data_IF_630426793788
#
_entry.id   IF_630426793788
#
_cell.length_a   1.000
_cell.length_b   1.000
_cell.length_c   1.000
_cell.angle_alpha   90.00
_cell.angle_beta   90.00
_cell.angle_gamma   90.00
#
_symmetry.space_group_name_H-M   'P 1'
#
loop_
_entity.id
_entity.type
_entity.pdbx_description
1 polymer ?
#
# COMPACT_ATOMS: atom_id res chain seq x y z
N UNK A 1 4.33 -24.71 0.39
CA UNK A 1 5.81 -25.33 0.47
C UNK A 1 6.51 -25.03 1.82
N UNK A 2 5.73 -24.55 2.83
CA UNK A 2 6.39 -24.15 4.59
C UNK A 2 6.72 -25.67 5.17
N UNK A 3 8.14 -25.94 5.26
CA UNK A 3 8.75 -27.26 5.41
C UNK A 3 9.71 -27.83 4.72
N UNK A 4 9.18 -27.21 3.20
CA UNK A 4 9.93 -28.33 2.23
C UNK A 4 11.29 -28.05 2.54
N UNK A 5 12.27 -29.03 2.08
CA UNK A 5 13.57 -28.76 2.27
C UNK A 5 14.59 -28.63 1.09
N UNK A 6 13.66 -28.63 -0.04
CA UNK A 6 14.28 -28.37 -1.35
C UNK A 6 13.86 -27.28 -1.70
N UNK A 7 12.52 -27.08 -1.70
CA UNK A 7 11.75 -26.07 -2.57
C UNK A 7 12.12 -24.87 -1.09
N UNK A 8 12.39 -23.93 -1.97
CA UNK A 8 12.24 -22.33 -0.87
C UNK A 8 10.82 -21.52 -0.77
N UNK A 9 10.72 -20.50 -0.50
CA UNK A 9 9.63 -19.64 -0.15
C UNK A 9 8.88 -19.66 -2.18
N UNK A 10 7.66 -19.97 -2.05
CA UNK A 10 7.13 -19.90 -3.14
C UNK A 10 6.97 -18.35 -2.99
N UNK A 11 7.28 -17.97 -4.76
CA UNK A 11 7.00 -16.68 -5.76
C UNK A 11 5.77 -16.36 -5.26
N UNK A 12 5.66 -14.94 -5.10
CA UNK A 12 4.50 -14.34 -5.13
C UNK A 12 4.07 -13.17 -5.64
N UNK A 13 3.31 -12.94 -6.80
CA UNK A 13 3.01 -11.63 -7.22
C UNK A 13 1.31 -11.79 -8.28
N UNK A 14 0.77 -11.06 -7.96
CA UNK A 14 -0.49 -10.80 -8.69
C UNK A 14 -0.40 -9.33 -9.31
N UNK A 15 -1.56 -9.88 -10.60
CA UNK A 15 -0.88 -8.51 -11.48
C UNK A 15 -2.63 -8.73 -12.04
N UNK A 16 -3.38 -7.49 -11.73
CA UNK A 16 -4.79 -7.00 -12.71
C UNK A 16 -4.88 -6.08 -13.45
N UNK A 17 -5.16 -5.96 -14.64
CA UNK A 17 -5.44 -4.89 -15.79
C UNK A 17 -6.80 -4.76 -15.72
N UNK A 18 -7.23 -3.24 -15.10
CA UNK A 18 -8.57 -2.93 -14.83
C UNK A 18 -9.21 -2.30 -15.87
N UNK A 19 -10.88 -2.21 -15.73
CA UNK A 19 -11.05 -1.55 -17.07
C UNK A 19 -10.83 -0.39 -17.44
N UNK A 20 -10.69 0.28 -15.93
CA UNK A 20 -10.51 1.77 -16.14
C UNK A 20 -9.17 2.42 -16.68
N UNK A 21 -8.10 1.11 -17.09
CA UNK A 21 -6.81 1.09 -17.76
C UNK A 21 -6.17 1.15 -16.63
N UNK A 22 -5.90 1.12 -15.01
CA UNK A 22 -5.24 0.84 -14.44
C UNK A 22 -4.31 -0.85 -14.55
N UNK A 23 -3.25 -0.73 -13.88
CA UNK A 23 -3.05 -2.11 -13.05
C UNK A 23 -2.57 -1.86 -11.55
N UNK A 24 -3.68 -3.47 -11.48
CA UNK A 24 -3.58 -3.31 -9.81
C UNK A 24 -2.62 -4.31 -9.50
N UNK A 25 -1.86 -4.72 -8.53
CA UNK A 25 -0.90 -5.49 -7.85
C UNK A 25 -1.17 -5.94 -6.62
N UNK A 26 -0.34 -7.38 -6.12
CA UNK A 26 -0.48 -7.59 -5.04
C UNK A 26 1.03 -7.93 -4.88
N UNK A 27 1.77 -8.08 -4.02
CA UNK A 27 2.85 -8.52 -4.31
C UNK A 27 3.75 -8.54 -2.29
N UNK A 28 4.71 -8.78 -1.90
CA UNK A 28 5.78 -8.66 -0.85
C UNK A 28 4.56 -9.28 0.13
N UNK A 29 4.46 -10.59 0.22
CA UNK A 29 3.53 -11.63 1.28
C UNK A 29 4.29 -11.50 2.36
N UNK A 30 4.09 -11.11 3.47
CA UNK A 30 4.61 -11.43 4.22
C UNK A 30 3.58 -12.49 5.42
N UNK A 31 4.34 -13.44 5.68
CA UNK A 31 3.84 -14.91 6.50
C UNK A 31 4.17 -14.39 7.66
N UNK A 32 3.01 -14.60 8.50
CA UNK A 32 3.23 -14.47 10.15
C UNK A 32 3.87 -13.41 10.49
N UNK A 33 3.29 -12.34 9.78
CA UNK A 33 3.89 -10.65 10.05
C UNK A 33 2.54 -9.63 10.43
N UNK A 34 3.15 -8.61 10.04
CA UNK A 34 2.48 -7.47 10.78
C UNK A 34 2.27 -5.83 10.14
N UNK A 35 1.68 -5.41 9.74
CA UNK A 35 1.23 -4.29 9.47
C UNK A 35 2.05 -2.52 10.36
N UNK A 36 3.15 -2.14 9.64
CA UNK A 36 4.24 -1.55 10.44
C UNK A 36 3.85 -0.08 9.99
N UNK A 37 3.74 0.91 10.87
CA UNK A 37 3.96 2.47 10.57
C UNK A 37 5.31 2.53 9.72
N UNK A 38 5.33 3.33 8.25
CA UNK A 38 6.33 3.83 7.92
C UNK A 38 6.24 5.47 7.93
N UNK A 39 5.56 6.17 8.41
CA UNK A 39 5.36 7.48 8.22
C UNK A 39 7.08 8.22 8.57
N UNK A 40 6.78 9.34 8.06
CA UNK A 40 8.51 10.00 8.21
C UNK A 40 8.04 11.82 8.41
N UNK A 41 6.82 11.95 8.20
CA UNK A 41 6.69 13.38 8.26
C UNK A 41 5.59 13.83 9.12
N UNK A 42 5.33 14.67 9.97
CA UNK A 42 4.25 15.11 10.96
C UNK A 42 3.16 14.94 10.29
N UNK A 43 2.02 14.86 10.93
CA UNK A 43 0.64 14.89 10.14
C UNK A 43 0.29 14.16 9.25
N UNK A 44 0.54 12.72 8.84
CA UNK A 44 0.86 11.99 7.86
C UNK A 44 0.22 10.22 8.48
N UNK A 45 0.19 9.22 7.88
CA UNK A 45 0.47 7.87 7.72
C UNK A 45 0.90 7.56 7.00
N UNK A 46 1.35 6.54 6.83
CA UNK A 46 2.38 5.39 5.88
C UNK A 46 2.05 4.18 6.26
N UNK A 47 2.04 3.12 5.79
CA UNK A 47 1.65 2.14 6.22
C UNK A 47 2.67 1.09 5.21
N UNK A 48 3.24 0.10 5.98
CA UNK A 48 3.94 -0.73 5.38
C UNK A 48 3.69 -2.53 6.14
N UNK A 49 4.60 -3.63 5.23
CA UNK A 49 4.08 -4.71 5.57
C UNK A 49 5.18 -5.54 5.92
N UNK A 50 5.95 -6.01 6.78
CA UNK A 50 6.75 -7.18 6.70
C UNK A 50 6.46 -7.93 8.17
N UNK A 51 7.44 -9.16 7.69
CA UNK A 51 7.30 -10.14 8.58
C UNK A 51 8.75 -10.44 9.48
N UNK A 52 8.76 -11.09 10.36
CA UNK A 52 10.02 -11.16 11.35
C UNK A 52 10.67 -12.39 10.77
N UNK A 53 12.03 -12.65 11.02
CA UNK A 53 12.84 -14.27 10.75
C UNK A 53 11.82 -15.07 10.78
N UNK A 54 11.21 -15.35 12.33
CA UNK A 54 10.85 -16.00 12.78
C UNK A 54 9.06 -16.82 12.54
N UNK A 55 8.33 -15.50 11.56
CA UNK A 55 7.35 -15.67 10.45
C UNK A 55 6.69 -16.23 11.49
N UNK A 56 6.11 -16.01 12.66
CA UNK A 56 5.42 -16.55 14.16
C UNK A 56 4.02 -16.25 14.11
N UNK A 57 3.76 -14.42 13.59
CA UNK A 57 2.77 -13.64 13.56
C UNK A 57 1.60 -14.21 13.64
N UNK A 58 0.47 -13.54 14.19
CA UNK A 58 -0.81 -14.23 13.56
C UNK A 58 -0.99 -14.01 12.25
N UNK A 59 -0.95 -12.92 11.60
CA UNK A 59 -1.33 -12.63 10.32
C UNK A 59 -0.45 -12.54 9.43
N UNK A 60 -0.97 -12.85 8.26
CA UNK A 60 0.22 -12.66 6.46
C UNK A 60 -0.85 -11.57 6.63
N UNK A 61 0.64 -10.72 5.77
CA UNK A 61 -0.06 -9.42 4.92
C UNK A 61 0.59 -9.42 3.74
N UNK A 62 0.15 -8.40 2.70
CA UNK A 62 0.35 -7.97 1.70
C UNK A 62 0.37 -7.03 1.07
N UNK A 63 1.48 -6.21 0.37
CA UNK A 63 0.87 -4.78 -0.19
C UNK A 63 -0.11 -5.06 -1.49
N UNK A 64 -1.42 -4.06 -1.58
CA UNK A 64 -2.25 -3.63 -2.45
C UNK A 64 -2.05 -2.23 -3.34
N UNK A 65 -1.14 -2.34 -4.64
CA UNK A 65 -0.61 -1.08 -5.05
C UNK A 65 -1.61 -1.12 -6.89
N UNK A 66 -2.29 0.50 -6.68
CA UNK A 66 -2.36 0.79 -8.21
C UNK A 66 -1.28 1.50 -8.79
N UNK A 67 -0.87 1.31 -10.04
CA UNK A 67 -0.18 2.58 -10.59
C UNK A 67 -0.92 3.52 -10.74
N UNK A 68 0.08 4.70 -10.81
CA UNK A 68 0.18 6.07 -10.77
C UNK A 68 0.68 6.68 -11.89
N UNK A 69 -0.13 7.49 -12.87
CA UNK A 69 0.86 8.05 -14.43
C UNK A 69 1.27 9.68 -13.39
N UNK A 70 2.18 10.37 -14.64
CA UNK A 70 2.33 11.78 -14.08
C UNK A 70 1.06 12.44 -14.55
N UNK A 71 0.34 12.17 -15.00
CA UNK A 71 -0.55 12.80 -15.34
C UNK A 71 -2.09 12.81 -14.34
N UNK A 72 -1.71 12.25 -13.16
CA UNK A 72 -2.54 11.98 -12.08
C UNK A 72 -2.23 13.46 -11.04
N UNK A 73 -0.55 13.71 -11.44
CA UNK A 73 -0.26 14.82 -10.50
C UNK A 73 -0.95 16.33 -10.70
N UNK A 74 -1.26 16.62 -9.89
CA UNK A 74 -2.17 17.91 -9.97
C UNK A 74 -1.23 19.67 -10.64
N UNK A 75 -0.58 19.19 -11.45
CA UNK A 75 -0.13 20.03 -12.53
C UNK A 75 0.91 19.64 -13.05
N UNK A 76 1.81 20.59 -13.59
CA UNK A 76 2.45 20.11 -14.82
C UNK A 76 4.29 19.83 -14.14
N UNK A 77 4.37 18.63 -14.38
CA UNK A 77 5.02 17.83 -13.98
C UNK A 77 6.55 18.22 -14.71
N UNK A 78 6.57 18.59 -15.41
CA UNK A 78 8.02 19.05 -16.76
C UNK A 78 8.43 20.44 -16.02
N UNK A 79 7.23 21.03 -15.74
CA UNK A 79 7.82 22.36 -14.50
C UNK A 79 8.29 22.30 -12.95
N UNK A 80 7.38 21.08 -12.64
CA UNK A 80 7.77 21.09 -11.26
C UNK A 80 7.99 19.59 -10.88
N UNK A 81 9.00 19.13 -10.82
CA UNK A 81 9.36 17.95 -10.88
C UNK A 81 9.36 17.20 -9.22
N UNK A 82 8.70 18.50 -8.29
CA UNK A 82 8.20 17.53 -6.80
C UNK A 82 7.20 17.34 -6.97
N UNK A 83 6.18 17.69 -8.00
CA UNK A 83 4.64 17.68 -7.68
C UNK A 83 4.00 16.27 -7.14
N UNK A 84 4.95 14.99 -7.44
CA UNK A 84 4.54 13.69 -7.30
C UNK A 84 4.50 13.33 -5.71
N UNK A 85 5.62 14.29 -4.88
CA UNK A 85 5.86 14.44 -3.32
C UNK A 85 4.65 14.97 -2.94
N UNK A 86 4.19 16.21 -3.58
CA UNK A 86 3.03 16.57 -3.02
C UNK A 86 1.64 15.76 -3.30
N UNK A 87 1.76 15.31 -4.29
CA UNK A 87 0.51 14.10 -4.61
C UNK A 87 0.46 13.21 -3.44
N UNK A 88 1.40 12.48 -3.46
CA UNK A 88 1.95 11.47 -2.18
C UNK A 88 1.50 12.22 -0.48
N UNK A 89 2.08 13.23 -0.26
CA UNK A 89 1.70 13.94 0.69
C UNK A 89 0.51 14.22 0.82
N UNK A 90 -0.76 14.80 0.01
CA UNK A 90 -1.74 14.89 0.06
C UNK A 90 -2.68 13.65 0.11
N UNK A 91 -2.45 12.27 0.08
CA UNK A 91 -3.10 10.99 0.43
C UNK A 91 -2.71 11.06 1.94
N UNK A 92 -1.51 10.73 2.31
CA UNK A 92 -0.76 10.61 3.36
C UNK A 92 -1.31 11.19 4.73
N UNK A 93 -1.99 12.74 4.05
CA UNK A 93 -2.23 13.83 5.13
C UNK A 93 -3.94 13.19 5.14
N UNK A 94 -4.50 12.85 4.13
CA UNK A 94 -5.83 12.50 3.89
C UNK A 94 -6.12 11.26 4.84
N UNK A 95 -4.85 9.83 4.64
CA UNK A 95 -5.05 9.04 5.86
C UNK A 95 -4.92 9.19 6.99
N UNK A 96 -4.20 10.26 7.25
CA UNK A 96 -3.88 10.49 8.80
C UNK A 96 -4.83 11.45 9.56
N UNK A 97 -5.95 11.87 8.76
CA UNK A 97 -7.10 12.93 9.39
C UNK A 97 -8.23 11.40 9.14
N UNK A 98 -8.32 10.56 7.84
CA UNK A 98 -9.25 9.67 8.43
C UNK A 98 -8.86 8.39 9.91
N UNK A 99 -7.55 7.83 10.10
CA UNK A 99 -7.40 7.30 10.70
C UNK A 99 -6.70 8.39 12.25
N UNK A 100 -7.80 9.61 12.37
CA UNK A 100 -8.07 10.15 13.76
C UNK A 100 -7.36 10.97 14.26
N UNK A 101 -6.51 11.47 13.06
CA UNK A 101 -5.27 12.22 13.77
C UNK A 101 -5.02 12.12 14.64
N UNK A 102 -4.51 10.85 15.30
CA UNK A 102 -3.94 10.62 16.27
C UNK A 102 -2.60 9.50 15.94
N UNK A 103 -2.27 9.46 14.62
CA UNK A 103 -1.68 8.08 14.17
C UNK A 103 -2.07 6.73 13.70
N UNK A 104 -3.23 6.69 14.64
CA UNK A 104 -3.73 5.46 14.10
C UNK A 104 -4.26 5.44 12.47
N UNK A 105 -4.02 3.88 12.17
CA UNK A 105 -4.11 3.86 10.42
C UNK A 105 -5.95 3.95 10.07
N UNK A 106 -6.14 4.62 9.20
CA UNK A 106 -7.55 4.35 8.64
C UNK A 106 -7.84 2.47 8.06
N UNK A 107 -8.24 1.80 8.44
CA UNK A 107 -8.78 0.74 7.90
C UNK A 107 -10.56 0.24 7.89
N UNK A 108 -10.44 -0.58 6.70
CA UNK A 108 -11.61 -1.14 6.27
C UNK A 108 -11.63 -2.83 6.05
N UNK A 109 -12.67 -3.48 6.31
CA UNK A 109 -12.76 -5.02 6.08
C UNK A 109 -13.29 -4.85 4.14
N UNK A 110 -12.13 -5.93 3.81
CA UNK A 110 -12.78 -6.41 2.37
C UNK A 110 -14.19 -6.76 2.26
N UNK A 111 -14.59 -7.13 2.57
CA UNK A 111 -15.93 -6.84 2.59
C UNK A 111 -17.18 -6.29 2.22
N UNK A 112 -16.71 -5.22 3.33
CA UNK A 112 -17.46 -3.32 3.35
C UNK A 112 -16.93 -2.77 2.06
N UNK A 113 -15.71 -3.01 2.11
CA UNK A 113 -14.97 -2.39 1.07
C UNK A 113 -15.28 -2.94 -0.30
N UNK A 114 -15.76 -3.95 -0.59
CA UNK A 114 -16.36 -4.26 -1.92
C UNK A 114 -17.78 -4.03 -2.07
N UNK A 115 -18.30 -4.31 -0.88
CA UNK A 115 -20.09 -3.90 -0.67
C UNK A 115 -19.98 -2.36 -0.93
N UNK A 116 -19.44 -0.96 -1.28
CA UNK A 116 -18.92 0.26 -1.07
C UNK A 116 -19.33 0.96 0.01
N UNK A 117 -19.29 0.22 1.13
CA UNK A 117 -19.61 0.96 2.86
C UNK A 117 -18.67 1.17 3.87
N UNK A 118 -18.64 1.96 4.81
CA UNK A 118 -17.64 2.40 5.23
C UNK A 118 -17.58 1.20 6.88
N UNK A 119 -16.61 0.63 7.11
CA UNK A 119 -16.72 -0.17 8.44
C UNK A 119 -16.39 0.46 9.95
N UNK A 120 -17.63 0.07 10.36
CA UNK A 120 -17.74 0.69 12.03
C UNK A 120 -17.11 -0.42 13.00
N UNK A 121 -16.70 -1.56 12.78
CA UNK A 121 -16.17 -2.26 13.82
C UNK A 121 -15.24 -3.08 13.66
N UNK A 122 -14.20 -4.00 13.98
CA UNK A 122 -13.75 -5.01 13.37
C UNK A 122 -14.31 -6.27 13.38
N UNK A 123 -13.87 -7.48 12.93
CA UNK A 123 -14.13 -8.67 12.34
C UNK A 123 -13.48 -9.53 13.21
N UNK A 124 -13.73 -10.70 12.96
CA UNK A 124 -12.53 -11.66 13.30
C UNK A 124 -11.18 -11.53 12.78
N UNK A 125 -10.73 -10.81 12.38
CA UNK A 125 -9.31 -10.36 11.96
C UNK A 125 -9.34 -8.89 12.82
N UNK A 126 -7.98 -9.57 14.01
CA UNK A 126 -7.52 -8.37 14.45
C UNK A 126 -6.05 -7.39 14.27
N UNK A 127 -6.13 -6.69 13.68
CA UNK A 127 -5.13 -5.53 12.93
C UNK A 127 -3.78 -5.60 13.76
N UNK A 128 -3.13 -5.58 13.05
CA UNK A 128 -1.13 -5.62 13.72
C UNK A 128 -0.91 -4.57 13.73
N UNK A 129 -1.14 -3.10 13.17
CA UNK A 129 -1.29 -1.63 13.16
C UNK A 129 -0.17 -1.25 14.57
N UNK A 130 0.05 -0.75 15.09
CA UNK A 130 0.45 0.33 16.04
C UNK A 130 0.54 1.93 15.69
N UNK A 131 0.05 2.31 16.62
CA UNK A 131 -0.72 2.38 17.44
C UNK A 131 -2.09 1.75 17.53
N UNK A 132 -2.79 1.31 16.49
CA UNK A 132 -4.28 1.05 15.95
C UNK A 132 -4.87 1.47 14.98
N UNK A 133 -6.16 1.29 14.94
CA UNK A 133 -6.52 1.52 13.63
C UNK A 133 -7.94 2.07 13.81
N UNK A 134 -8.50 3.35 12.96
CA UNK A 134 -9.54 3.97 13.08
C UNK A 134 -10.50 3.17 12.14
N UNK A 135 -11.65 2.57 12.34
CA UNK A 135 -12.23 1.94 11.60
C UNK A 135 -13.19 3.24 10.41
N UNK A 136 -12.91 2.81 8.83
CA UNK A 136 -13.64 3.91 8.04
C UNK A 136 -14.17 3.63 6.68
N UNK A 137 -14.36 4.60 6.13
CA UNK A 137 -13.79 4.24 4.28
C UNK A 137 -12.72 4.60 3.95
N UNK A 138 -11.83 4.21 3.33
CA UNK A 138 -11.22 4.23 2.70
C UNK A 138 -10.98 5.16 1.71
N UNK A 139 -12.35 4.92 0.40
CA UNK A 139 -12.32 5.97 -0.56
C UNK A 139 -12.05 7.17 -0.16
N UNK A 140 -11.79 7.74 0.96
CA UNK A 140 -11.51 8.97 1.58
C UNK A 140 -10.04 9.59 1.32
N UNK A 141 -9.52 8.40 1.86
CA UNK A 141 -7.99 8.86 1.63
C UNK A 141 -6.82 7.96 0.57
N UNK A 142 -7.82 7.62 -0.56
CA UNK A 142 -7.05 7.21 -2.03
C UNK A 142 -7.74 7.72 -2.96
N UNK A 143 -7.06 8.26 -4.10
CA UNK A 143 -7.99 8.34 -5.69
C UNK A 143 -9.32 7.55 -5.97
N UNK A 144 -10.03 8.13 -6.60
CA UNK A 144 -11.45 7.24 -7.36
C UNK A 144 -10.96 6.21 -7.89
N UNK A 145 -10.18 6.46 -8.79
CA UNK A 145 -9.92 5.75 -9.37
C UNK A 145 -8.76 4.47 -9.46
N UNK A 146 -8.04 4.58 -8.03
CA UNK A 146 -7.80 3.66 -7.04
C UNK A 146 -8.44 1.98 -6.64
N UNK A 147 -9.53 3.27 -6.31
CA UNK A 147 -10.59 2.47 -5.07
C UNK A 147 -11.06 1.54 -5.82
N UNK A 148 -11.85 2.26 -7.26
CA UNK A 148 -12.01 1.37 -8.51
C UNK A 148 -11.40 0.07 -9.09
N UNK A 149 -10.06 0.59 -9.30
CA UNK A 149 -8.95 -0.42 -9.50
C UNK A 149 -9.22 -1.80 -8.39
N UNK A 150 -9.07 -1.30 -7.37
CA UNK A 150 -8.95 -2.44 -6.46
C UNK A 150 -10.29 -3.46 -6.39
N UNK A 151 -11.53 -2.92 -6.15
CA UNK A 151 -12.63 -3.44 -6.27
C UNK A 151 -12.55 -4.61 -7.23
N UNK A 152 -12.04 -4.45 -8.44
CA UNK A 152 -11.86 -5.42 -9.52
C UNK A 152 -11.12 -6.00 -9.55
N UNK A 153 -9.83 -5.27 -9.01
CA UNK A 153 -9.13 -6.53 -8.66
C UNK A 153 -8.91 -7.85 -7.49
N UNK A 154 -9.65 -7.12 -6.24
CA UNK A 154 -9.52 -7.85 -5.39
C UNK A 154 -10.33 -9.61 -5.38
N UNK A 155 -11.29 -9.59 -5.75
CA UNK A 155 -11.72 -10.52 -6.76
C UNK A 155 -11.29 -11.31 -7.39
N UNK A 156 -10.64 -10.68 -8.73
CA UNK A 156 -9.55 -11.81 -9.26
C UNK A 156 -8.80 -12.24 -8.66
N UNK A 157 -7.86 -11.71 -7.93
CA UNK A 157 -6.90 -11.65 -7.14
C UNK A 157 -7.30 -13.32 -6.59
N UNK A 158 -8.55 -13.33 -5.95
CA UNK A 158 -9.14 -14.20 -5.27
C UNK A 158 -9.49 -15.83 -6.24
N UNK A 159 -9.79 -15.67 -7.45
CA UNK A 159 -9.73 -16.70 -8.04
C UNK A 159 -8.43 -17.51 -8.46
N UNK A 160 -7.10 -16.68 -8.23
CA UNK A 160 -5.55 -17.04 -8.18
C UNK A 160 -5.87 -17.91 -6.62
N UNK A 161 -5.72 -17.12 -6.14
CA UNK A 161 -5.64 -17.02 -4.60
C UNK A 161 -6.87 -17.30 -3.89
N UNK A 162 -7.54 -18.32 -3.10
CA UNK A 162 -8.44 -18.70 -2.72
C UNK A 162 -8.19 -17.81 -1.01
N UNK A 163 -9.21 -17.28 -1.20
CA UNK A 163 -9.47 -16.64 0.31
C UNK A 163 -8.70 -15.23 0.35
N UNK A 164 -8.10 -14.62 -0.39
CA UNK A 164 -7.16 -13.33 -1.07
C UNK A 164 -8.74 -11.78 -0.40
N UNK A 165 -9.95 -12.60 -0.97
CA UNK A 165 -10.82 -11.83 -0.68
C UNK A 165 -11.79 -12.08 0.22
N UNK A 166 -11.22 -12.29 1.70
CA UNK A 166 -11.69 -12.79 2.62
C UNK A 166 -12.58 -11.52 3.46
N UNK A 167 -13.68 -11.65 3.89
CA UNK A 167 -14.67 -10.75 3.91
C UNK A 167 -14.31 -9.70 5.68
N UNK A 168 -13.98 -10.96 6.29
CA UNK A 168 -13.28 -9.56 7.63
C UNK A 168 -11.82 -9.58 7.32
N UNK A 169 -11.15 -10.35 6.36
CA UNK A 169 -9.37 -9.56 6.26
C UNK A 169 -9.14 -7.82 5.84
N UNK A 170 -8.44 -7.12 6.76
CA UNK A 170 -8.39 -5.84 6.78
C UNK A 170 -7.49 -5.28 5.98
N UNK A 171 -7.81 -4.14 5.08
CA UNK A 171 -7.37 -3.46 4.40
C UNK A 171 -6.71 -2.21 5.14
N UNK A 172 -5.56 -1.63 4.90
CA UNK A 172 -5.03 -0.46 6.39
C UNK A 172 -4.40 -0.04 5.16
N UNK A 173 -4.74 1.38 5.22
CA UNK A 173 -4.38 2.45 4.53
C UNK A 173 -3.16 3.68 4.94
N UNK A 174 -2.27 4.05 4.45
CA UNK A 174 -2.42 4.01 2.86
C UNK A 174 -0.66 3.48 2.76
N UNK A 175 -0.28 2.27 1.93
CA UNK A 175 1.14 2.51 1.29
C UNK A 175 1.24 2.92 0.14
N UNK A 176 1.91 4.63 0.28
CA UNK A 176 1.90 5.45 -1.25
C UNK A 176 3.54 5.44 -1.34
N UNK A 177 4.45 4.64 -0.83
CA UNK A 177 5.66 4.55 -0.80
C UNK A 177 6.59 3.42 -1.62
N UNK A 178 6.14 2.58 -2.32
CA UNK A 178 6.27 1.63 -3.37
C UNK A 178 7.37 2.19 -4.37
N UNK A 179 7.87 2.71 -5.01
CA UNK A 179 8.49 3.63 -5.54
C UNK A 179 8.34 5.21 -5.94
N UNK A 180 9.58 6.00 -5.78
CA UNK A 180 9.62 7.33 -6.00
C UNK A 180 9.17 8.25 -7.15
N UNK A 181 8.26 9.15 -7.03
CA UNK A 181 7.74 10.10 -7.64
C UNK A 181 8.98 11.03 -8.45
N UNK A 182 10.10 10.69 -7.90
CA UNK A 182 11.26 11.51 -7.90
C UNK A 182 12.62 10.77 -8.55
N UNK A 183 13.49 11.23 -9.48
CA UNK A 183 14.44 10.43 -9.70
C UNK A 183 15.39 11.30 -9.62
N UNK A 184 16.47 11.07 -9.00
CA UNK A 184 17.45 11.64 -8.72
C UNK A 184 18.89 10.91 -9.60
N UNK A 185 19.09 11.86 -10.90
CA UNK A 185 20.10 11.09 -12.04
C UNK A 185 21.27 10.83 -11.79
N UNK A 186 21.65 9.40 -11.59
CA UNK A 186 23.31 9.43 -11.71
C UNK A 186 24.30 8.73 -12.87
N UNK A 187 25.40 8.99 -13.09
CA UNK A 187 26.27 8.40 -14.07
C UNK A 187 26.43 6.72 -14.12
N UNK A 188 27.88 6.47 -14.80
CA UNK A 188 28.03 5.04 -14.76
C UNK A 188 29.01 4.54 -13.23
N UNK A 189 29.41 5.91 -12.75
CA UNK A 189 29.92 5.52 -11.19
C UNK A 189 29.05 5.39 -9.95
N UNK A 190 27.42 6.05 -10.58
CA UNK A 190 26.72 5.91 -9.01
C UNK A 190 26.82 7.65 -8.95
N UNK A 191 27.59 8.20 -9.16
CA UNK A 191 27.31 9.31 -8.41
C UNK A 191 26.46 10.52 -9.43
N UNK A 192 25.86 11.11 -8.88
CA UNK A 192 24.62 12.14 -9.44
C UNK A 192 25.49 12.85 -10.19
N UNK A 193 24.91 13.31 -11.78
CA UNK A 193 25.07 13.91 -12.71
C UNK A 193 25.52 15.40 -12.17
N UNK A 194 25.22 16.17 -11.36
CA UNK A 194 24.83 17.26 -11.13
C UNK A 194 25.47 17.84 -10.11
N UNK A 195 26.24 16.74 -8.94
CA UNK A 195 26.52 17.29 -7.57
C UNK A 195 27.78 16.28 -7.07
N UNK A 196 28.61 16.55 -7.22
CA UNK A 196 30.02 15.72 -6.91
C UNK A 196 29.89 15.55 -5.71
N UNK A 197 30.10 14.03 -5.19
CA UNK A 197 30.03 13.30 -3.45
C UNK A 197 28.85 12.83 -3.17
N UNK A 198 27.29 13.24 -4.41
CA UNK A 198 26.60 12.82 -3.93
C UNK A 198 25.73 11.20 -4.92
N UNK A 199 25.62 9.93 -3.91
CA UNK A 199 25.37 8.73 -4.79
C UNK A 199 23.96 8.58 -4.35
N UNK A 200 23.01 8.86 -5.26
CA UNK A 200 21.41 8.42 -5.01
C UNK A 200 21.14 6.56 -5.22
N UNK A 201 20.79 6.54 -4.29
CA UNK A 201 20.41 4.55 -4.31
C UNK A 201 18.98 4.29 -4.94
#
# INVERSE_FOLDING_TARGET
>A
NAGNEILGAADYKLVHHCQNGRAAYSFCMCPGGQVVAATSEPGRVVTNGMSQYSRAERNANSALVVNIDPEDFPGDFKKNPLIGMDFQRHWESAAFVAGGSDYSAPAQKIGDFLAGRPSTAQGTVEPSYQPGVNWTDLTSCVPSYVSEALREAIPAFDRQIKGFAMADAVLTGVETRTSSPIRIKRGADFQSINTRGLYPA
#
